data_IF_933246987439
#
_entry.id   IF_933246987439
#
_cell.length_a   1.000
_cell.length_b   1.000
_cell.length_c   1.000
_cell.angle_alpha   90.00
_cell.angle_beta   90.00
_cell.angle_gamma   90.00
#
_symmetry.space_group_name_H-M   'P 1'
#
loop_
_entity.id
_entity.type
_entity.pdbx_description
1 polymer ?
#
# COMPACT_ATOMS: atom_id res chain seq x y z
N UNK A 1 -32.61 19.70 18.09
CA UNK A 1 -32.21 19.69 16.78
C UNK A 1 -30.67 20.55 16.58
N UNK A 2 -30.46 21.52 17.60
CA UNK A 2 -29.25 21.66 17.82
C UNK A 2 -27.60 21.11 18.11
N UNK A 3 -28.20 20.47 19.05
CA UNK A 3 -26.72 19.65 19.74
C UNK A 3 -26.27 18.62 18.95
N UNK A 4 -27.29 17.84 17.80
CA UNK A 4 -26.83 16.95 16.65
C UNK A 4 -26.02 17.72 15.85
N UNK A 5 -26.53 18.79 15.08
CA UNK A 5 -25.74 19.47 13.93
C UNK A 5 -24.47 19.88 14.96
N UNK A 6 -24.56 20.69 15.92
CA UNK A 6 -23.00 21.33 16.65
C UNK A 6 -22.07 19.53 16.82
N UNK A 7 -22.62 18.47 17.40
CA UNK A 7 -21.85 17.40 17.33
C UNK A 7 -21.26 16.66 15.83
N UNK A 8 -22.26 16.87 15.01
CA UNK A 8 -21.80 16.26 13.44
C UNK A 8 -20.61 17.24 13.06
N UNK A 9 -20.83 18.56 13.11
CA UNK A 9 -19.85 19.68 12.93
C UNK A 9 -18.72 19.62 13.52
N UNK A 10 -18.63 19.33 14.84
CA UNK A 10 -16.82 18.87 15.62
C UNK A 10 -16.26 17.61 14.95
N UNK A 11 -16.96 16.55 14.87
CA UNK A 11 -16.53 14.93 14.17
C UNK A 11 -16.03 15.76 12.82
N UNK A 12 -16.93 16.58 11.78
CA UNK A 12 -15.74 16.68 10.53
C UNK A 12 -14.92 17.69 10.41
N UNK A 13 -15.01 18.40 11.34
CA UNK A 13 -13.71 19.26 11.87
C UNK A 13 -12.63 18.42 12.07
N UNK A 14 -12.69 17.53 13.35
CA UNK A 14 -11.55 16.54 13.19
C UNK A 14 -10.91 15.97 12.23
N UNK A 15 -11.97 15.22 11.79
CA UNK A 15 -11.76 13.90 10.63
C UNK A 15 -11.00 15.30 9.58
N UNK A 16 -11.07 16.22 8.49
CA UNK A 16 -10.56 17.29 7.97
C UNK A 16 -9.20 17.48 8.65
N UNK A 17 -9.23 17.71 9.97
CA UNK A 17 -7.57 18.32 10.53
C UNK A 17 -7.29 17.04 10.58
N UNK A 18 -7.45 15.81 10.58
CA UNK A 18 -6.68 14.32 10.55
C UNK A 18 -5.84 14.27 9.16
N UNK A 19 -7.08 14.36 7.99
CA UNK A 19 -6.25 14.63 6.52
C UNK A 19 -5.49 15.39 6.14
N UNK A 20 -5.67 16.58 6.78
CA UNK A 20 -3.99 17.75 6.43
C UNK A 20 -3.13 17.32 7.52
N UNK A 21 -3.01 16.91 8.31
CA UNK A 21 -1.88 16.22 8.89
C UNK A 21 -1.36 15.19 8.52
N UNK A 22 -2.10 13.85 7.67
CA UNK A 22 -1.70 12.83 7.45
C UNK A 22 -1.19 13.07 5.75
N UNK A 23 -1.66 14.08 4.98
CA UNK A 23 -1.40 14.37 3.62
C UNK A 23 -0.03 15.65 4.14
N UNK A 24 0.48 16.17 4.96
CA UNK A 24 1.36 16.75 4.78
C UNK A 24 2.41 15.93 5.53
N UNK A 25 2.25 14.71 5.97
CA UNK A 25 3.39 13.26 6.37
C UNK A 25 3.72 12.94 5.38
N UNK A 26 2.74 12.19 4.24
CA UNK A 26 2.67 11.70 3.03
C UNK A 26 3.59 12.47 2.05
N UNK A 27 3.64 13.64 1.83
CA UNK A 27 4.26 14.44 1.46
C UNK A 27 5.56 14.85 1.70
N UNK A 28 6.00 14.46 2.71
CA UNK A 28 7.13 15.10 3.74
C UNK A 28 8.24 13.36 3.09
N UNK A 29 7.30 12.49 3.55
CA UNK A 29 7.80 10.90 3.56
C UNK A 29 7.98 10.83 1.58
N UNK A 30 7.15 11.19 0.54
CA UNK A 30 7.43 10.84 -0.44
C UNK A 30 8.87 10.81 -1.26
N UNK A 31 9.51 11.90 -0.22
CA UNK A 31 11.04 12.26 -0.91
C UNK A 31 11.93 11.29 -0.65
N UNK A 32 11.30 10.48 0.45
CA UNK A 32 12.46 9.36 1.00
C UNK A 32 12.39 8.32 0.35
N UNK A 33 11.04 7.96 0.30
CA UNK A 33 10.26 6.80 -0.22
C UNK A 33 10.82 6.52 -1.44
N UNK A 34 11.47 6.99 -2.42
CA UNK A 34 12.23 6.31 -3.26
C UNK A 34 13.23 5.21 -2.87
N UNK A 35 13.53 5.73 -1.66
CA UNK A 35 15.13 5.00 -1.35
C UNK A 35 14.88 4.29 -1.11
N UNK A 36 13.38 4.09 -0.12
CA UNK A 36 13.09 2.66 0.68
C UNK A 36 12.49 1.76 -0.04
N UNK A 37 11.63 2.40 -1.32
CA UNK A 37 10.74 0.79 -1.50
C UNK A 37 11.58 0.45 -3.04
N UNK A 38 11.48 -1.06 -2.70
CA UNK A 38 12.47 -1.89 -3.66
C UNK A 38 11.87 -1.78 -5.26
N UNK A 39 12.45 -1.57 -6.31
CA UNK A 39 11.99 -2.25 -7.49
C UNK A 39 10.91 -2.65 -7.54
N UNK A 40 10.56 -4.11 -6.72
CA UNK A 40 9.66 -5.64 -6.63
C UNK A 40 8.41 -4.90 -6.10
N UNK A 41 8.29 -4.14 -5.51
CA UNK A 41 7.44 -3.61 -4.75
C UNK A 41 6.09 -3.06 -5.54
N UNK A 42 5.07 -3.63 -6.04
CA UNK A 42 4.27 -3.36 -6.81
C UNK A 42 2.54 -2.36 -6.30
N UNK A 43 2.71 -2.39 -5.24
CA UNK A 43 1.72 -1.91 -4.42
C UNK A 43 1.40 -0.73 -3.41
N UNK A 44 0.32 0.13 -3.94
CA UNK A 44 0.50 1.46 -3.05
C UNK A 44 1.54 2.41 -3.36
N UNK A 45 1.98 2.39 -4.63
CA UNK A 45 2.90 3.29 -5.02
C UNK A 45 2.40 3.77 -6.50
N UNK A 46 2.46 5.20 -6.80
CA UNK A 46 2.02 5.55 -8.00
C UNK A 46 2.82 4.98 -9.16
N UNK A 47 1.81 4.54 -10.22
CA UNK A 47 2.58 4.38 -11.57
C UNK A 47 3.22 2.94 -11.30
N UNK A 48 2.90 1.93 -10.77
CA UNK A 48 2.92 0.23 -10.44
C UNK A 48 1.62 0.06 -10.02
N UNK A 49 1.31 -0.79 -10.52
CA UNK A 49 0.18 -1.47 -11.01
C UNK A 49 -0.32 -2.95 -10.46
N UNK A 50 -0.91 -3.80 -9.21
CA UNK A 50 -0.53 -5.09 -8.72
C UNK A 50 -0.87 -6.48 -10.42
N UNK A 51 -1.17 -5.64 -10.83
CA UNK A 51 -1.13 -6.71 -12.74
C UNK A 51 0.19 -6.63 -12.72
N UNK A 52 0.99 -5.77 -12.75
CA UNK A 52 2.37 -5.78 -13.49
C UNK A 52 2.84 -7.56 -12.61
N UNK A 53 2.41 -7.08 -11.40
CA UNK A 53 3.65 -7.86 -10.18
C UNK A 53 2.79 -10.07 -10.44
N UNK A 54 1.34 -9.95 -11.32
CA UNK A 54 0.88 -10.97 -11.82
C UNK A 54 1.56 -11.13 -13.22
N UNK A 55 1.54 -10.45 -14.09
CA UNK A 55 2.29 -10.39 -15.22
C UNK A 55 3.62 -11.31 -15.08
N UNK A 56 4.59 -10.19 -13.99
CA UNK A 56 5.73 -10.79 -14.15
C UNK A 56 6.00 -12.01 -13.23
N UNK A 57 5.11 -12.52 -12.58
CA UNK A 57 4.92 -13.72 -11.96
C UNK A 57 4.90 -14.90 -12.85
N UNK A 58 3.87 -14.98 -13.66
CA UNK A 58 3.31 -15.68 -14.97
C UNK A 58 4.59 -16.07 -15.73
N UNK A 59 5.56 -15.18 -16.10
CA UNK A 59 6.46 -15.23 -16.84
C UNK A 59 7.66 -15.49 -16.60
N UNK A 60 7.84 -15.50 -14.78
CA UNK A 60 8.90 -16.09 -14.59
C UNK A 60 8.33 -17.86 -14.37
N UNK A 61 7.23 -17.88 -14.29
CA UNK A 61 6.59 -19.62 -14.29
C UNK A 61 7.08 -20.27 -15.60
N UNK A 62 6.42 -19.64 -16.72
CA UNK A 62 6.55 -20.00 -17.71
C UNK A 62 8.23 -20.03 -18.30
N UNK A 63 9.26 -19.37 -17.59
CA UNK A 63 10.89 -19.24 -17.62
C UNK A 63 11.09 -20.47 -17.16
N UNK A 64 10.95 -20.71 -15.78
CA UNK A 64 11.25 -21.89 -15.38
C UNK A 64 10.35 -23.27 -15.70
N UNK A 65 9.59 -23.34 -16.18
CA UNK A 65 8.50 -24.15 -16.83
C UNK A 65 9.69 -25.10 -18.21
N UNK A 66 9.74 -23.53 -19.37
CA UNK A 66 10.42 -23.92 -20.31
C UNK A 66 12.30 -24.64 -20.16
N UNK A 67 12.66 -24.34 -19.55
CA UNK A 67 13.99 -24.38 -18.50
C UNK A 67 13.97 -25.80 -18.31
N UNK A 68 12.76 -26.30 -18.02
CA UNK A 68 12.92 -27.46 -16.85
C UNK A 68 13.19 -27.29 -15.90
N UNK A 69 13.40 -26.13 -14.99
CA UNK A 69 14.37 -26.09 -13.70
C UNK A 69 12.85 -25.96 -12.49
N UNK A 70 13.57 -26.92 -11.75
CA UNK A 70 12.36 -26.41 -10.43
C UNK A 70 12.17 -25.20 -9.99
N UNK A 71 11.06 -24.96 -9.44
CA UNK A 71 10.87 -23.98 -8.51
C UNK A 71 10.08 -23.71 -7.26
N UNK A 72 10.17 -22.81 -6.86
CA UNK A 72 9.37 -22.63 -5.74
C UNK A 72 8.56 -21.17 -5.41
N UNK A 73 7.54 -21.15 -4.90
CA UNK A 73 6.87 -19.72 -4.90
C UNK A 73 6.30 -20.37 -3.46
N UNK A 74 6.44 -18.99 -2.68
CA UNK A 74 6.18 -18.07 -1.38
C UNK A 74 5.42 -17.46 -1.37
N UNK A 75 4.00 -17.70 -0.60
CA UNK A 75 2.89 -16.42 -0.80
C UNK A 75 2.62 -16.53 1.01
N UNK A 76 3.28 -15.00 1.18
CA UNK A 76 2.85 -15.11 2.75
C UNK A 76 2.09 -13.52 2.35
N UNK A 77 1.24 -13.64 3.86
CA UNK A 77 0.28 -12.94 3.99
C UNK A 77 0.06 -12.65 5.30
N UNK A 78 -0.23 -11.19 5.99
CA UNK A 78 -0.30 -10.94 6.93
C UNK A 78 -1.67 -10.42 7.58
N UNK A 79 -2.11 -10.91 8.62
CA UNK A 79 -3.11 -10.90 9.81
C UNK A 79 -3.09 -9.45 10.29
N UNK A 80 -4.37 -8.54 9.63
CA UNK A 80 -4.12 -7.25 10.12
C UNK A 80 -2.89 -6.40 10.55
N UNK A 81 -2.41 -6.51 9.17
CA UNK A 81 -0.77 -5.88 9.38
C UNK A 81 -0.88 -3.96 9.36
N UNK A 82 -1.66 -3.54 9.48
CA UNK A 82 -1.96 -1.69 10.21
C UNK A 82 -1.74 -2.52 11.69
N UNK A 83 -2.39 -3.34 12.07
CA UNK A 83 -2.73 -3.59 14.19
C UNK A 83 -1.56 -4.23 14.53
N UNK A 84 -0.84 -4.80 13.59
CA UNK A 84 0.76 -5.43 14.38
C UNK A 84 1.75 -4.78 14.16
N UNK A 85 1.85 -3.49 13.98
CA UNK A 85 3.06 -2.74 14.00
C UNK A 85 3.31 -2.54 15.60
N UNK A 86 4.80 -2.71 15.47
CA UNK A 86 5.27 -2.68 17.29
C UNK A 86 6.29 -1.30 16.68
#
# INVERSE_FOLDING_TARGET
MNNRRASICIELSVSRLHKIISKTIENMLKGVLREVISKNQFTFIKGRQLLDYSLITNEVIDLLRKDHDEGLSFKIDFEKAFNSVE
#
